data_IF_202016689129
#
_entry.id   IF_202016689129
#
_cell.length_a   1.000
_cell.length_b   1.000
_cell.length_c   1.000
_cell.angle_alpha   90.00
_cell.angle_beta   90.00
_cell.angle_gamma   90.00
#
_symmetry.space_group_name_H-M   'P 1'
#
loop_
_entity.id
_entity.type
_entity.pdbx_description
1 polymer ?
#
# COMPACT_ATOMS: atom_id res chain seq x y z
N UNK A 1 -11.62 2.94 17.47
CA UNK A 1 -12.97 2.45 17.32
C UNK A 1 -12.70 1.53 16.36
N UNK A 2 -12.72 -0.55 16.81
CA UNK A 2 -12.26 -1.26 15.51
C UNK A 2 -13.15 -1.98 15.16
N UNK A 3 -14.40 -1.38 14.79
CA UNK A 3 -15.44 -2.19 14.55
C UNK A 3 -15.54 -2.17 13.22
N UNK A 4 -14.74 -2.52 12.28
CA UNK A 4 -14.89 -2.77 10.71
C UNK A 4 -13.63 -3.63 10.18
N UNK A 5 -12.54 -4.53 11.36
CA UNK A 5 -11.91 -5.30 10.46
C UNK A 5 -12.49 -7.20 10.94
N UNK A 6 -13.47 -7.36 10.66
CA UNK A 6 -14.35 -8.57 10.21
C UNK A 6 -14.12 -9.41 9.10
N UNK A 7 -13.66 -11.07 9.27
CA UNK A 7 -13.23 -11.08 7.99
C UNK A 7 -14.62 -11.52 7.19
N UNK A 8 -14.59 -11.42 5.62
CA UNK A 8 -15.68 -11.51 5.05
C UNK A 8 -16.42 -12.62 4.83
N UNK A 9 -15.61 -13.74 4.98
CA UNK A 9 -16.58 -15.00 5.52
C UNK A 9 -16.72 -15.92 6.31
N UNK A 10 -16.02 -15.48 7.28
CA UNK A 10 -16.03 -15.92 8.67
C UNK A 10 -16.35 -15.06 10.19
N UNK A 11 -17.11 -15.98 10.60
CA UNK A 11 -17.50 -14.84 11.85
C UNK A 11 -16.22 -15.11 13.11
N UNK A 12 -15.12 -14.16 12.79
CA UNK A 12 -14.07 -13.97 13.44
C UNK A 12 -13.57 -12.59 12.74
N UNK A 13 -12.76 -11.70 13.55
CA UNK A 13 -12.23 -10.65 13.19
C UNK A 13 -10.83 -10.71 12.17
N UNK A 14 -10.41 -10.26 11.70
CA UNK A 14 -9.02 -10.49 11.06
C UNK A 14 -8.15 -10.78 11.87
N UNK A 15 -7.36 -12.20 11.26
CA UNK A 15 -6.02 -12.32 12.17
C UNK A 15 -5.29 -11.02 12.37
N UNK A 16 -3.95 -11.25 12.75
CA UNK A 16 -2.67 -10.58 12.46
C UNK A 16 -2.11 -10.07 11.34
N UNK A 17 -2.15 -11.93 10.93
CA UNK A 17 -1.44 -12.04 9.43
C UNK A 17 -2.08 -11.27 8.54
N UNK A 18 -3.73 -11.58 8.54
CA UNK A 18 -4.30 -10.81 7.53
C UNK A 18 -4.33 -9.33 7.29
N UNK A 19 -4.26 -8.80 8.19
CA UNK A 19 -4.24 -7.11 8.76
C UNK A 19 -2.62 -7.09 8.34
N UNK A 20 -1.48 -7.87 9.08
CA UNK A 20 -0.02 -7.09 7.81
C UNK A 20 -0.42 -7.26 6.23
N UNK A 21 -0.87 -8.43 5.53
CA UNK A 21 -0.70 -8.79 4.30
C UNK A 21 -1.72 -7.57 3.59
N UNK A 22 -3.00 -6.81 4.66
CA UNK A 22 -3.59 -5.70 3.65
C UNK A 22 -2.44 -4.56 4.03
N UNK A 23 -1.73 -4.45 4.80
CA UNK A 23 -0.43 -3.51 5.26
C UNK A 23 0.94 -4.13 4.18
N UNK A 24 0.45 -4.96 3.36
CA UNK A 24 1.73 -5.40 2.19
C UNK A 24 3.29 -5.33 2.53
N UNK A 25 2.48 -6.06 4.05
CA UNK A 25 4.21 -6.86 4.11
C UNK A 25 4.18 -7.95 3.78
N UNK A 26 4.97 -8.57 3.18
CA UNK A 26 5.46 -10.41 3.22
C UNK A 26 5.14 -11.61 4.24
N UNK A 27 4.38 -12.08 3.81
CA UNK A 27 4.65 -13.42 4.46
C UNK A 27 5.39 -14.07 5.12
N UNK A 28 7.06 -13.60 4.92
CA UNK A 28 7.84 -14.35 5.95
C UNK A 28 8.34 -13.41 6.77
N UNK A 29 7.71 -12.14 6.53
CA UNK A 29 8.49 -11.18 7.51
C UNK A 29 7.56 -11.42 9.40
N UNK A 30 8.37 -11.67 10.38
CA UNK A 30 8.12 -12.05 11.26
C UNK A 30 7.89 -10.61 12.73
N UNK A 31 6.61 -10.57 13.31
CA UNK A 31 6.35 -9.75 14.38
C UNK A 31 6.74 -10.48 15.62
N UNK A 32 7.46 -9.32 16.40
CA UNK A 32 7.88 -9.78 17.80
C UNK A 32 7.15 -9.23 19.13
N UNK A 33 6.39 -10.08 20.30
CA UNK A 33 6.13 -9.94 21.05
C UNK A 33 4.72 -10.69 21.08
N UNK A 34 3.53 -9.90 22.39
CA UNK A 34 2.48 -10.13 22.11
C UNK A 34 1.59 -9.86 21.46
N UNK A 35 0.22 -10.14 21.28
CA UNK A 35 -1.15 -10.11 20.33
C UNK A 35 -1.45 -8.63 20.32
N UNK A 36 -0.87 -8.14 21.23
CA UNK A 36 -1.89 -6.59 21.34
C UNK A 36 -0.52 -5.89 20.77
N UNK A 37 0.59 -6.27 20.92
CA UNK A 37 1.94 -5.22 20.67
C UNK A 37 2.02 -5.12 18.55
N UNK A 38 1.68 -6.84 18.43
CA UNK A 38 1.58 -7.32 16.74
C UNK A 38 0.78 -6.27 16.04
N UNK A 39 -0.55 -6.46 16.89
CA UNK A 39 -1.65 -5.48 16.30
C UNK A 39 -0.97 -4.09 16.23
N UNK A 40 -0.50 -3.67 17.25
CA UNK A 40 -0.53 -2.11 17.03
C UNK A 40 0.94 -1.86 16.14
N UNK A 41 2.23 -2.68 16.07
CA UNK A 41 3.05 -2.60 14.80
C UNK A 41 2.53 -2.24 13.45
N UNK A 42 1.41 -3.64 13.50
CA UNK A 42 1.04 -3.90 12.03
C UNK A 42 -0.07 -2.31 11.65
N UNK A 43 -0.53 -2.00 12.42
CA UNK A 43 -1.64 -1.10 12.58
C UNK A 43 -0.85 0.58 12.28
N UNK A 44 0.33 0.49 12.65
CA UNK A 44 0.78 1.56 12.84
C UNK A 44 1.92 2.27 12.04
N UNK A 45 2.39 0.60 11.05
CA UNK A 45 3.92 0.93 10.44
C UNK A 45 3.06 1.54 9.06
N UNK A 46 3.81 2.01 8.12
CA UNK A 46 3.94 2.59 6.73
C UNK A 46 4.11 1.25 5.99
N UNK A 47 3.17 0.99 5.22
CA UNK A 47 3.13 -0.10 3.81
C UNK A 47 4.47 -0.16 3.26
N UNK A 48 4.56 -1.79 3.44
CA UNK A 48 6.10 -1.58 2.47
C UNK A 48 6.34 -1.09 0.89
N UNK A 49 5.00 -1.59 0.50
CA UNK A 49 4.88 -1.22 -0.83
C UNK A 49 4.73 0.04 -0.76
N UNK A 50 4.30 1.14 -0.09
CA UNK A 50 3.96 2.31 -0.47
C UNK A 50 5.69 3.19 -0.04
N UNK A 51 6.43 1.98 0.87
CA UNK A 51 8.19 2.73 1.37
C UNK A 51 8.60 2.68 0.36
N UNK A 52 8.47 1.34 -0.59
CA UNK A 52 9.57 1.17 -1.50
C UNK A 52 9.30 1.98 -2.47
N UNK A 53 8.13 2.38 -3.23
CA UNK A 53 7.73 3.35 -4.44
C UNK A 53 8.38 5.04 -3.69
N UNK A 54 8.19 5.40 -2.56
CA UNK A 54 9.13 6.84 -2.21
C UNK A 54 10.65 6.20 -2.14
N UNK A 55 10.76 5.13 -1.91
CA UNK A 55 12.59 4.94 -1.83
C UNK A 55 12.94 4.79 -2.98
N UNK A 56 12.11 5.12 -4.45
CA UNK A 56 12.39 5.18 -5.46
C UNK A 56 12.93 6.68 -5.93
N UNK A 57 12.06 7.50 -5.56
CA UNK A 57 12.01 8.76 -5.48
C UNK A 57 13.06 9.64 -5.02
N UNK A 58 12.97 8.65 -3.17
CA UNK A 58 14.39 9.52 -2.78
C UNK A 58 15.39 8.94 -3.37
N UNK A 59 15.91 7.76 -3.85
CA UNK A 59 17.35 7.69 -4.61
C UNK A 59 17.39 8.61 -5.88
N UNK A 60 16.05 8.85 -6.57
CA UNK A 60 16.20 10.00 -7.48
C UNK A 60 16.48 11.36 -7.52
N UNK A 61 16.13 11.84 -6.01
CA UNK A 61 16.08 13.30 -5.94
C UNK A 61 17.64 13.74 -4.87
N UNK A 62 17.60 12.48 -4.19
CA UNK A 62 18.93 12.70 -2.53
C UNK A 62 20.62 11.98 -3.71
N UNK A 63 20.41 11.17 -4.24
CA UNK A 63 21.45 10.03 -5.05
C UNK A 63 22.04 11.27 -6.64
N UNK A 64 20.71 11.74 -7.01
CA UNK A 64 20.83 12.13 -8.26
C UNK A 64 20.91 10.91 -9.59
N UNK A 65 20.11 9.75 -9.06
CA UNK A 65 20.32 8.51 -9.87
C UNK A 65 19.25 8.96 -10.87
N UNK A 66 19.01 8.30 -12.24
CA UNK A 66 17.86 8.32 -12.57
C UNK A 66 17.33 7.02 -12.38
N UNK A 67 15.94 6.80 -12.44
CA UNK A 67 15.07 5.34 -12.55
C UNK A 67 15.20 5.10 -13.49
N UNK A 68 15.40 3.41 -13.67
CA UNK A 68 15.34 2.72 -15.01
C UNK A 68 13.71 2.51 -15.19
N UNK A 69 13.62 2.04 -16.44
CA UNK A 69 12.57 1.84 -17.07
C UNK A 69 11.40 0.52 -16.38
N UNK A 70 12.76 -0.36 -15.65
CA UNK A 70 11.80 -1.25 -14.82
C UNK A 70 11.57 -0.89 -13.05
N UNK A 71 12.16 0.13 -12.76
CA UNK A 71 11.49 0.72 -11.51
C UNK A 71 10.63 2.17 -11.95
N UNK A 72 10.34 2.67 -12.74
CA UNK A 72 9.56 3.07 -13.32
C UNK A 72 7.99 2.27 -13.30
N UNK A 73 8.22 1.14 -13.91
CA UNK A 73 7.17 0.23 -14.58
C UNK A 73 6.28 -0.75 -12.78
N UNK A 74 7.45 -0.91 -12.29
CA UNK A 74 7.56 -1.40 -10.48
C UNK A 74 6.97 -0.17 -9.91
N UNK A 75 7.29 1.04 -9.82
CA UNK A 75 6.55 1.93 -9.01
C UNK A 75 4.87 2.31 -9.73
N UNK A 76 4.91 2.20 -10.99
CA UNK A 76 3.86 2.10 -11.52
C UNK A 76 1.98 0.81 -11.14
N UNK A 77 3.29 -0.66 -10.93
CA UNK A 77 2.56 -1.73 -10.35
C UNK A 77 2.26 -1.45 -9.07
N UNK A 78 3.03 -0.87 -8.31
CA UNK A 78 2.95 -0.66 -6.58
C UNK A 78 1.56 0.52 -6.56
N UNK A 79 1.45 1.34 -7.23
CA UNK A 79 0.55 2.55 -7.40
C UNK A 79 -0.69 1.80 -7.67
N UNK A 80 -0.77 1.12 -8.75
CA UNK A 80 -2.17 0.69 -9.54
C UNK A 80 -2.70 -0.48 -9.36
N UNK A 81 -2.36 -1.47 -8.57
CA UNK A 81 -2.61 -2.66 -7.88
C UNK A 81 -2.94 -3.85 -8.95
N UNK A 82 -1.72 -3.79 -9.79
CA UNK A 82 -1.99 -5.33 -10.32
C UNK A 82 -2.76 -5.18 -11.98
N UNK A 83 -3.15 -3.84 -11.88
CA UNK A 83 -3.70 -3.14 -13.60
C UNK A 83 -2.32 -2.89 -14.35
N UNK A 84 -2.35 -3.43 -15.76
CA UNK A 84 -1.55 -2.73 -16.69
C UNK A 84 -1.00 -1.72 -16.71
N UNK A 85 -0.47 -0.71 -17.54
CA UNK A 85 -0.06 0.70 -17.45
C UNK A 85 -1.34 0.91 -18.44
N UNK A 86 -2.05 0.54 -19.86
CA UNK A 86 -2.77 0.67 -20.89
C UNK A 86 -4.33 0.58 -20.02
N UNK A 87 -4.61 -0.14 -19.44
CA UNK A 87 -5.74 -0.65 -18.55
C UNK A 87 -6.27 0.56 -17.63
N UNK A 88 -5.02 0.90 -17.25
CA UNK A 88 -5.85 2.08 -16.26
C UNK A 88 -5.64 3.57 -16.69
N UNK A 89 -4.96 3.80 -18.09
CA UNK A 89 -4.87 4.68 -18.18
C UNK A 89 -6.02 4.79 -18.93
N UNK A 90 -6.96 3.84 -19.54
CA UNK A 90 -7.83 4.03 -20.21
C UNK A 90 -9.18 4.05 -18.77
N UNK A 91 -8.89 3.21 -17.99
CA UNK A 91 -10.21 3.17 -16.60
C UNK A 91 -9.95 3.86 -15.62
N UNK A 92 -8.99 5.14 -15.91
CA UNK A 92 -8.76 6.34 -15.15
C UNK A 92 -9.49 7.08 -14.50
N UNK A 93 -10.34 7.22 -15.59
CA UNK A 93 -11.56 8.25 -15.37
C UNK A 93 -12.63 7.53 -14.53
N UNK A 94 -12.93 5.99 -14.56
CA UNK A 94 -14.37 5.35 -13.90
C UNK A 94 -13.70 4.99 -12.50
N UNK A 95 -11.82 4.94 -12.47
CA UNK A 95 -11.55 5.03 -11.11
C UNK A 95 -12.09 6.62 -9.55
N UNK A 96 -13.13 7.31 -10.48
CA UNK A 96 -13.74 8.29 -9.75
C UNK A 96 -14.83 8.20 -9.52
N UNK A 97 -15.05 7.26 -8.28
CA UNK A 97 -16.49 7.12 -7.70
C UNK A 97 -15.72 8.00 -6.13
N UNK A 98 -17.28 8.12 -5.74
CA UNK A 98 -17.59 8.99 -4.52
C UNK A 98 -16.44 9.07 -3.11
N UNK A 99 -15.42 8.68 -3.52
CA UNK A 99 -14.01 8.67 -2.59
C UNK A 99 -12.96 9.85 -3.89
N UNK A 100 -13.52 10.78 -3.54
CA UNK A 100 -12.24 12.21 -3.60
C UNK A 100 -11.49 11.56 -2.83
N UNK A 101 -10.42 11.20 -3.33
CA UNK A 101 -9.43 10.80 -2.25
C UNK A 101 -8.81 12.62 -1.67
N UNK A 102 -9.27 12.69 -0.41
CA UNK A 102 -8.89 13.73 0.05
C UNK A 102 -7.58 14.44 0.13
N UNK A 103 -6.69 13.79 -0.79
CA UNK A 103 -4.79 13.33 -0.23
C UNK A 103 -4.20 13.93 -1.47
N UNK A 104 -4.93 14.29 -2.62
CA UNK A 104 -4.57 14.40 -3.41
C UNK A 104 -4.67 15.63 -4.75
N UNK A 105 -5.80 16.14 -3.81
CA UNK A 105 -6.50 17.87 -4.59
C UNK A 105 -4.74 18.83 -4.24
N UNK A 106 -4.01 19.07 -5.47
CA UNK A 106 -2.90 19.68 -5.35
C UNK A 106 -3.29 21.16 -4.75
N UNK A 107 -3.12 21.27 -3.99
CA UNK A 107 -3.03 22.99 -3.45
C UNK A 107 -2.40 24.04 -4.42
N UNK A 108 -3.49 24.33 -5.06
CA UNK A 108 -3.60 25.56 -5.58
C UNK A 108 -3.22 27.01 -4.29
#
# INVERSE_FOLDING_TARGET
SSARCIHPFQHRGLTPREGARLQTFPDWYRFDGGLVSVRKQIGNAVPPYLAESVGYYLKQSVYSQTLTDEERERIYKLRCGGMDLAEFEEEKSDIGGHAQQVTLDFAD
#
